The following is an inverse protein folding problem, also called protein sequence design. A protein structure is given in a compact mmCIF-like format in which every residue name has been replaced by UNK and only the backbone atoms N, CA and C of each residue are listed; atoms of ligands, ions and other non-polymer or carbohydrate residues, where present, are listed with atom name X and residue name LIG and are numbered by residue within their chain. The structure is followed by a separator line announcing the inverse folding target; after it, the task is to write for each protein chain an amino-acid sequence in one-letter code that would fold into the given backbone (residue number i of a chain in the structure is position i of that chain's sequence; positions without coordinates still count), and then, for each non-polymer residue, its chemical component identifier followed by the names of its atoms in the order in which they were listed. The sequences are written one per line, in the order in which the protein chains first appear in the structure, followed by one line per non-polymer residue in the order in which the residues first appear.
data_IF_942335898298
#
_entry.id   IF_942335898298
#
_cell.length_a   1.000
_cell.length_b   1.000
_cell.length_c   1.000
_cell.angle_alpha   90.00
_cell.angle_beta   90.00
_cell.angle_gamma   90.00
#
_symmetry.space_group_name_H-M   'P 1'
#
loop_
_entity.id
_entity.type
_entity.pdbx_description
1 polymer ?
#
# COMPACT_ATOMS: atom_id res chain seq x y z
N UNK A 1 -4.90 -17.86 10.84
CA UNK A 1 -5.50 -16.75 10.26
C UNK A 1 -5.81 -15.99 11.25
N UNK A 2 -5.76 -14.33 11.13
CA UNK A 2 -6.70 -13.52 12.07
C UNK A 2 -7.73 -12.52 11.18
N UNK A 3 -8.35 -11.51 12.23
CA UNK A 3 -9.12 -10.66 11.12
C UNK A 3 -8.59 -9.10 11.49
N UNK A 4 -9.23 -8.67 10.92
CA UNK A 4 -8.60 -7.27 10.73
C UNK A 4 -9.13 -5.99 10.51
N UNK A 5 -9.54 -5.09 11.11
CA UNK A 5 -10.68 -3.97 10.97
C UNK A 5 -9.88 -2.96 9.77
N UNK A 6 -10.77 -2.22 9.64
CA UNK A 6 -10.38 -1.80 7.98
C UNK A 6 -11.28 -0.41 8.02
N UNK A 7 -11.25 0.32 8.25
CA UNK A 7 -12.46 1.70 7.69
C UNK A 7 -11.62 2.55 6.36
N UNK A 8 -12.25 2.41 5.30
CA UNK A 8 -12.01 3.38 4.48
C UNK A 8 -12.99 4.88 4.26
N UNK A 9 -11.86 6.09 4.09
CA UNK A 9 -13.01 7.58 3.66
C UNK A 9 -12.75 7.80 2.51
N UNK A 10 -13.52 7.86 1.13
CA UNK A 10 -13.18 8.10 0.21
C UNK A 10 -13.44 9.79 0.18
N UNK A 11 -12.66 10.73 -0.46
CA UNK A 11 -13.60 11.87 -1.09
C UNK A 11 -14.17 12.30 -2.27
N UNK A 12 -15.28 11.76 -2.46
CA UNK A 12 -15.60 11.85 -3.73
C UNK A 12 -15.14 13.14 -4.81
N UNK A 13 -15.67 14.09 -4.19
CA UNK A 13 -15.64 15.69 -4.73
C UNK A 13 -14.42 15.84 -5.12
N UNK A 14 -13.33 15.61 -4.76
CA UNK A 14 -12.05 15.63 -5.10
C UNK A 14 -11.19 14.62 -5.89
N UNK A 15 -10.46 15.45 -6.91
CA UNK A 15 -9.86 14.53 -8.09
C UNK A 15 -8.33 15.29 -7.74
N UNK A 16 -7.51 13.87 -7.71
CA UNK A 16 -6.15 13.84 -7.01
C UNK A 16 -5.32 12.79 -8.32
N UNK A 17 -4.39 12.98 -8.30
CA UNK A 17 -3.34 11.66 -9.25
C UNK A 17 -1.99 11.10 -7.86
N UNK A 18 -1.67 9.84 -8.52
CA UNK A 18 -0.90 9.49 -7.81
C UNK A 18 0.47 10.06 -7.00
N UNK A 19 0.53 11.30 -7.96
CA UNK A 19 1.46 11.96 -7.17
C UNK A 19 1.39 13.02 -5.86
N UNK A 20 -0.04 13.19 -6.14
CA UNK A 20 -0.55 14.29 -4.66
C UNK A 20 -0.14 13.08 -3.48
N UNK A 21 -0.39 11.86 -3.68
CA UNK A 21 -0.66 10.75 -2.37
C UNK A 21 0.38 11.34 -0.83
N UNK A 22 1.67 11.58 -1.20
CA UNK A 22 2.83 11.88 -0.13
C UNK A 22 2.71 13.39 0.01
N UNK A 23 1.90 14.50 -0.57
CA UNK A 23 1.56 15.64 -0.39
C UNK A 23 0.41 15.67 0.41
N UNK A 24 -0.51 14.46 0.15
CA UNK A 24 -1.88 14.92 1.15
C UNK A 24 -1.44 14.07 2.74
N UNK A 25 -0.74 12.97 2.48
CA UNK A 25 -0.06 12.43 3.53
C UNK A 25 0.98 13.14 4.61
N UNK A 26 1.99 14.57 3.74
CA UNK A 26 2.20 15.24 4.61
C UNK A 26 1.59 16.33 5.17
N UNK A 27 0.22 16.90 4.67
CA UNK A 27 -0.71 17.75 5.01
C UNK A 27 -0.86 17.17 6.65
N UNK A 28 -1.85 16.23 6.10
CA UNK A 28 -2.47 15.18 7.89
C UNK A 28 -1.45 15.40 8.72
N UNK A 29 -0.07 14.63 8.27
CA UNK A 29 0.87 14.27 9.22
C UNK A 29 1.35 15.88 9.78
N UNK A 30 0.89 16.93 9.08
CA UNK A 30 1.51 18.10 9.75
C UNK A 30 0.10 18.94 10.75
N UNK A 31 -1.25 18.43 9.97
CA UNK A 31 -2.62 19.25 11.09
C UNK A 31 -2.20 18.32 12.35
N UNK A 32 -1.73 16.95 12.31
CA UNK A 32 -2.14 16.07 13.61
C UNK A 32 -0.97 15.69 13.70
N UNK A 33 -0.15 16.35 14.22
CA UNK A 33 1.49 16.23 14.73
C UNK A 33 1.42 15.66 15.90
N UNK A 34 0.37 15.74 16.77
CA UNK A 34 0.04 15.14 18.05
C UNK A 34 0.29 13.36 18.17
N UNK A 35 -0.45 13.37 16.93
CA UNK A 35 -0.83 11.82 16.83
C UNK A 35 0.22 10.99 15.78
N UNK A 36 0.95 9.67 16.71
CA UNK A 36 2.11 9.61 16.44
C UNK A 36 1.82 8.25 15.44
N UNK A 37 0.01 7.50 14.98
CA UNK A 37 0.32 6.92 14.24
C UNK A 37 0.19 7.34 12.58
N UNK A 38 0.68 8.76 12.54
CA UNK A 38 0.89 9.53 11.37
C UNK A 38 2.52 9.51 11.47
N UNK A 39 3.01 9.91 12.34
CA UNK A 39 5.06 9.68 12.52
C UNK A 39 5.05 8.32 12.62
N UNK A 40 6.62 7.75 11.97
CA UNK A 40 7.28 6.84 12.16
C UNK A 40 8.20 7.58 13.11
N UNK A 41 8.30 8.11 13.83
CA UNK A 41 9.32 8.62 15.06
C UNK A 41 8.68 8.35 16.29
N UNK A 42 9.31 8.01 17.19
CA UNK A 42 8.90 7.56 18.14
C UNK A 42 10.39 7.98 19.33
N UNK A 43 10.26 9.38 19.48
CA UNK A 43 11.32 9.92 20.13
C UNK A 43 12.54 10.03 19.67
N UNK A 44 13.17 9.45 20.06
CA UNK A 44 14.77 9.21 19.68
C UNK A 44 15.08 7.91 18.51
N UNK A 45 13.85 7.29 18.12
CA UNK A 45 14.30 6.15 16.96
C UNK A 45 13.44 6.21 15.39
N UNK A 46 13.30 5.19 14.83
CA UNK A 46 12.53 5.08 13.41
C UNK A 46 11.86 3.84 13.95
N UNK A 47 10.24 4.13 14.29
CA UNK A 47 9.22 3.08 14.28
C UNK A 47 9.11 2.51 13.05
N UNK A 48 10.02 1.03 12.49
CA UNK A 48 9.78 0.39 11.46
C UNK A 48 8.36 -0.67 10.96
N UNK A 49 7.18 -0.18 12.64
CA UNK A 49 6.01 -0.98 12.28
C UNK A 49 5.54 -1.02 10.99
N UNK A 50 4.55 -1.90 10.44
CA UNK A 50 3.63 -1.17 9.77
C UNK A 50 2.73 -0.20 9.65
N UNK A 51 2.34 0.76 8.99
CA UNK A 51 1.44 1.73 8.90
C UNK A 51 0.41 1.71 9.30
N UNK A 52 -0.35 2.43 10.01
CA UNK A 52 -2.15 2.03 10.26
C UNK A 52 -2.99 2.66 9.47
N UNK A 53 -1.93 3.70 9.19
CA UNK A 53 -3.08 5.14 7.99
C UNK A 53 -2.17 4.57 6.91
N UNK A 54 -3.09 4.67 5.87
CA UNK A 54 -2.57 4.54 4.59
C UNK A 54 -3.14 5.52 3.50
N UNK A 55 -2.78 6.08 2.61
CA UNK A 55 -2.64 7.24 1.57
C UNK A 55 -3.05 6.86 0.35
N UNK A 56 -4.01 6.87 -0.80
CA UNK A 56 -4.26 6.44 -1.92
C UNK A 56 -4.80 7.31 -2.58
N UNK A 57 -4.44 6.92 -4.37
CA UNK A 57 -5.50 7.68 -4.90
C UNK A 57 -6.09 6.28 -5.55
N UNK A 58 -7.78 6.49 -5.75
CA UNK A 58 -7.93 5.44 -6.07
C UNK A 58 -9.42 5.77 -7.06
N UNK A 59 -8.93 5.28 -8.46
CA UNK A 59 -10.00 6.15 -9.28
C UNK A 59 -10.01 7.94 -9.35
N UNK A 60 -8.61 7.97 -9.24
CA UNK A 60 -8.69 9.76 -9.07
C UNK A 60 -9.04 10.28 -7.48
N UNK A 61 -9.55 9.06 -6.88
CA UNK A 61 -10.05 10.23 -5.58
C UNK A 61 -8.83 10.04 -4.24
N UNK A 62 -8.77 10.77 -2.90
CA UNK A 62 -7.79 10.42 -2.21
C UNK A 62 -8.97 9.81 -1.17
N UNK A 63 -8.16 8.51 -0.93
CA UNK A 63 -8.67 7.57 0.17
C UNK A 63 -7.31 7.31 1.16
N UNK A 64 -8.38 7.65 2.20
CA UNK A 64 -7.89 7.24 3.71
C UNK A 64 -8.31 5.75 4.10
N UNK A 65 -7.25 4.84 4.80
CA UNK A 65 -7.62 3.94 5.20
C UNK A 65 -6.82 3.21 6.22
N UNK A 66 -8.11 3.40 7.69
CA UNK A 66 -7.29 3.08 8.42
C UNK A 66 -7.77 1.82 9.08
N UNK A 67 -6.77 1.52 9.73
CA UNK A 67 -6.10 -0.21 10.35
C UNK A 67 -6.24 -0.15 11.95
N UNK A 68 -7.43 -1.39 11.70
CA UNK A 68 -7.37 -1.64 13.70
C UNK A 68 -7.45 -0.31 14.37
N UNK A 69 -5.94 0.41 15.28
CA UNK A 69 -6.55 1.24 16.01
C UNK A 69 -6.17 2.98 15.02
N UNK A 70 -5.96 2.90 13.89
CA UNK A 70 -5.99 3.65 12.95
C UNK A 70 -7.12 3.85 12.58
N UNK A 71 -8.54 3.40 12.63
CA UNK A 71 -9.81 3.75 12.59
C UNK A 71 -10.28 4.89 13.52
N UNK A 72 -9.48 5.33 14.66
CA UNK A 72 -10.11 5.62 15.63
C UNK A 72 -10.08 7.38 15.24
N UNK A 73 -8.82 7.30 14.73
CA UNK A 73 -7.99 8.58 13.88
C UNK A 73 -8.64 9.01 12.41
N UNK A 74 -8.95 8.16 12.22
CA UNK A 74 -9.59 8.28 10.93
C UNK A 74 -11.34 8.47 11.23
N UNK A 75 -12.04 8.55 12.10
CA UNK A 75 -13.06 9.34 12.54
C UNK A 75 -12.81 10.37 13.01
N UNK A 76 -11.87 11.01 13.82
CA UNK A 76 -11.93 12.33 13.74
C UNK A 76 -11.64 12.70 12.83
N UNK A 77 -10.65 12.33 11.85
CA UNK A 77 -10.36 13.31 11.26
C UNK A 77 -11.58 13.19 10.09
N UNK A 78 -12.23 12.70 9.70
CA UNK A 78 -14.00 12.56 9.07
C UNK A 78 -14.79 13.79 9.60
N UNK A 79 -14.78 13.93 10.84
CA UNK A 79 -15.63 14.87 11.46
C UNK A 79 -15.10 16.21 11.35
N UNK A 80 -13.51 16.23 11.80
CA UNK A 80 -13.10 17.52 11.85
C UNK A 80 -12.39 18.16 10.34
N UNK A 81 -12.78 17.53 9.27
CA UNK A 81 -11.62 18.48 7.85
C UNK A 81 -13.22 18.36 6.55
N UNK A 82 -12.81 19.84 6.91
CA UNK A 82 -14.15 20.07 5.89
C UNK A 82 -14.10 20.78 4.47
N UNK A 83 -12.11 20.85 4.81
CA UNK A 83 -11.13 21.25 3.90
C UNK A 83 -9.94 20.52 3.55
N UNK A 84 -9.24 20.31 2.63
CA UNK A 84 -7.95 19.76 2.63
C UNK A 84 -6.94 20.24 1.72
N UNK A 85 -5.69 21.03 2.54
CA UNK A 85 -5.12 21.75 1.61
C UNK A 85 -3.75 20.76 0.92
N UNK A 86 -3.42 20.49 -0.52
CA UNK A 86 -2.56 19.59 -1.53
C UNK A 86 -1.85 20.77 -1.95
N UNK A 87 -0.69 20.91 -1.40
CA UNK A 87 0.29 21.82 -2.05
C UNK A 87 0.19 23.01 -2.48
N UNK A 88 -0.40 23.76 -1.96
CA UNK A 88 -1.13 25.06 -1.66
C UNK A 88 -2.27 25.28 -2.34
N UNK A 89 -3.10 24.29 -2.90
CA UNK A 89 -4.38 23.86 -3.31
C UNK A 89 -5.68 23.62 -2.34
N UNK A 90 -6.21 24.61 -1.73
CA UNK A 90 -7.39 24.12 -1.23
C UNK A 90 -8.58 23.51 -2.06
N UNK A 91 -8.71 21.99 -1.47
CA UNK A 91 -10.01 21.70 -1.71
C UNK A 91 -11.25 21.54 -0.96
N UNK A 92 -12.32 21.84 -1.38
CA UNK A 92 -13.64 21.71 -0.16
C UNK A 92 -13.88 20.24 0.10
N UNK A 93 -14.29 19.63 0.82
CA UNK A 93 -14.59 18.30 1.13
C UNK A 93 -16.11 18.56 1.12
N UNK A 94 -16.65 17.79 0.49
CA UNK A 94 -18.28 18.14 0.27
C UNK A 94 -18.67 16.65 0.75
N UNK A 95 -18.48 15.86 0.19
CA UNK A 95 -19.30 14.27 0.20
C UNK A 95 -17.84 13.78 0.31
N UNK A 96 -18.24 12.47 1.67
CA UNK A 96 -17.35 11.44 1.95
C UNK A 96 -18.41 10.01 1.74
N UNK A 97 -17.32 9.22 1.21
CA UNK A 97 -18.02 8.03 1.27
C UNK A 97 -16.99 7.27 2.55
N UNK A 98 -17.84 6.56 3.90
CA UNK A 98 -16.72 5.80 4.69
C UNK A 98 -17.49 4.21 4.42
N UNK A 99 -16.49 3.51 4.25
CA UNK A 99 -16.52 2.30 4.53
C UNK A 99 -16.00 1.38 5.75
N UNK A 100 -16.75 0.57 6.43
CA UNK A 100 -15.79 -0.52 7.29
C UNK A 100 -16.43 -1.67 7.15
N UNK A 101 -15.00 -2.37 7.47
CA UNK A 101 -15.08 -3.90 7.31
C UNK A 101 -14.35 -4.68 7.89
N UNK A 102 -14.59 -5.93 8.15
CA UNK A 102 -13.72 -6.40 8.80
C UNK A 102 -13.25 -7.91 7.76
N UNK A 103 -12.10 -7.67 7.36
CA UNK A 103 -11.12 -8.66 6.30
C UNK A 103 -10.73 -10.06 7.32
N UNK A 104 -9.74 -10.73 6.14
CA UNK A 104 -9.04 -12.26 6.88
C UNK A 104 -7.91 -11.87 6.57
N UNK A 105 -6.43 -11.75 6.89
CA UNK A 105 -5.03 -11.61 7.20
C UNK A 105 -4.72 -13.01 7.93
N UNK A 106 -3.27 -13.36 6.83
CA UNK A 106 -3.20 -14.43 7.28
C UNK A 106 -2.71 -15.95 6.45
N UNK A 107 -2.43 -16.90 6.77
CA UNK A 107 -2.43 -17.72 5.23
C UNK A 107 -3.57 -18.44 5.16
N UNK A 108 -3.60 -18.85 4.34
CA UNK A 108 -5.12 -19.45 3.23
C UNK A 108 -4.94 -20.80 3.01
N UNK A 109 -6.04 -21.61 3.23
CA UNK A 109 -6.03 -22.78 2.21
C UNK A 109 -5.55 -23.38 0.71
N UNK A 110 -5.69 -21.99 -0.06
CA UNK A 110 -5.65 -22.04 -1.42
C UNK A 110 -5.36 -20.81 -2.07
N UNK A 111 -4.78 -20.78 -3.39
CA UNK A 111 -4.22 -19.73 -3.79
C UNK A 111 -4.85 -18.91 -4.51
N UNK A 112 -4.39 -17.18 -3.63
CA UNK A 112 -5.45 -15.92 -4.00
C UNK A 112 -4.46 -14.93 -4.92
N UNK A 113 -5.26 -14.54 -6.14
CA UNK A 113 -4.73 -13.60 -6.79
C UNK A 113 -4.76 -12.32 -6.69
N UNK A 114 -3.82 -11.40 -6.40
CA UNK A 114 -3.84 -9.78 -6.59
C UNK A 114 -3.23 -9.21 -7.27
N UNK A 115 -3.59 -8.15 -8.12
CA UNK A 115 -2.68 -6.77 -8.79
C UNK A 115 -2.85 -6.01 -7.79
N UNK A 116 -1.00 -5.69 -8.32
CA UNK A 116 -0.93 -4.21 -7.82
C UNK A 116 -1.72 -2.95 -8.84
N UNK A 117 -2.40 -2.15 -8.03
CA UNK A 117 -3.28 -1.05 -8.25
C UNK A 117 -1.92 0.28 -8.55
N UNK A 118 -1.38 0.63 -7.76
CA UNK A 118 0.08 1.24 -7.85
C UNK A 118 1.60 0.41 -7.74
N UNK A 119 2.57 1.09 -8.25
CA UNK A 119 3.46 0.94 -8.22
C UNK A 119 4.67 0.37 -7.23
N UNK A 120 4.91 -1.00 -6.61
CA UNK A 120 5.61 -1.84 -5.77
C UNK A 120 7.06 -1.32 -5.91
N UNK A 121 7.29 -0.50 -4.56
CA UNK A 121 8.69 -0.37 -4.29
C UNK A 121 9.57 -1.18 -3.77
N UNK A 122 9.99 -2.34 -4.16
CA UNK A 122 10.57 -3.49 -3.87
C UNK A 122 12.03 -3.77 -3.15
N UNK A 123 12.89 -2.34 -4.10
CA UNK A 123 14.19 -2.80 -4.01
C UNK A 123 14.20 -1.42 -3.12
N UNK A 124 15.56 -1.79 -2.19
CA UNK A 124 16.54 -0.88 -1.63
C UNK A 124 17.64 -0.56 -2.57
N UNK A 125 18.77 0.48 -1.40
CA UNK A 125 19.62 0.66 -2.31
C UNK A 125 20.94 -0.60 -2.72
N UNK A 126 20.74 -1.70 -1.42
CA UNK A 126 21.82 -2.90 -1.82
C UNK A 126 20.99 -4.08 -2.31
N UNK A 127 19.07 -3.88 -2.32
CA UNK A 127 18.68 -4.86 -3.39
C UNK A 127 18.38 -4.59 -4.73
N UNK A 128 18.92 -3.07 -5.15
CA UNK A 128 18.89 -2.90 -6.49
C UNK A 128 20.10 -2.91 -7.49
N UNK A 129 21.20 -2.64 -6.44
CA UNK A 129 22.61 -2.86 -6.84
C UNK A 129 22.52 -4.83 -6.92
N UNK A 130 22.21 -5.52 -6.33
CA UNK A 130 22.16 -7.27 -6.56
C UNK A 130 21.25 -7.07 -7.78
N UNK A 131 19.71 -6.82 -7.73
CA UNK A 131 18.86 -6.95 -9.13
C UNK A 131 19.45 -6.99 -10.30
N UNK A 132 20.32 -6.16 -10.54
CA UNK A 132 20.98 -4.88 -11.79
C UNK A 132 21.95 -6.26 -12.46
N UNK A 133 22.85 -7.29 -11.17
CA UNK A 133 23.52 -8.17 -11.65
C UNK A 133 23.02 -9.57 -11.80
N UNK A 134 21.97 -9.83 -11.71
CA UNK A 134 20.88 -11.28 -12.04
C UNK A 134 20.50 -10.96 -13.23
N UNK A 135 20.32 -12.92 -13.83
CA UNK A 135 19.82 -12.94 -14.80
C UNK A 135 18.34 -12.65 -14.89
N UNK A 136 17.34 -12.56 -15.65
CA UNK A 136 15.79 -12.21 -16.13
C UNK A 136 15.46 -13.45 -15.25
N UNK A 137 15.51 -14.50 -15.18
CA UNK A 137 15.04 -15.90 -14.54
C UNK A 137 15.48 -15.37 -13.11
N UNK A 138 16.18 -14.89 -12.76
CA UNK A 138 17.11 -14.71 -11.02
C UNK A 138 16.37 -13.40 -10.56
N UNK A 139 16.36 -12.28 -11.32
CA UNK A 139 15.20 -11.62 -11.15
C UNK A 139 13.81 -11.71 -10.79
N UNK A 140 12.94 -12.81 -11.28
CA UNK A 140 11.88 -13.10 -10.69
C UNK A 140 11.84 -13.73 -9.66
N UNK A 141 13.15 -14.86 -9.35
CA UNK A 141 12.93 -15.13 -8.24
C UNK A 141 13.37 -14.82 -7.30
N UNK A 142 14.07 -13.29 -7.05
CA UNK A 142 14.66 -12.46 -6.13
C UNK A 142 13.25 -11.51 -5.92
N UNK A 143 12.61 -11.31 -7.00
CA UNK A 143 10.67 -10.08 -6.98
C UNK A 143 10.14 -11.14 -5.87
N UNK A 144 9.84 -12.67 -6.21
CA UNK A 144 9.08 -13.45 -5.63
C UNK A 144 9.07 -13.34 -3.90
N UNK A 145 10.81 -13.59 -3.86
CA UNK A 145 11.44 -13.31 -2.54
C UNK A 145 11.09 -12.47 -1.70
N UNK A 146 11.20 -10.93 -2.06
CA UNK A 146 11.17 -9.82 -1.51
C UNK A 146 9.69 -9.91 -1.10
N UNK A 147 8.91 -10.45 -2.37
CA UNK A 147 7.31 -9.90 -1.77
C UNK A 147 6.97 -11.18 -0.81
N UNK A 148 7.67 -11.96 -0.70
CA UNK A 148 7.55 -12.95 0.66
C UNK A 148 7.88 -12.25 1.91
N UNK A 149 8.99 -11.19 2.02
CA UNK A 149 9.80 -10.73 2.76
C UNK A 149 8.85 -9.37 3.47
N UNK A 150 7.98 -8.89 2.34
CA UNK A 150 6.73 -8.03 2.92
C UNK A 150 5.79 -8.28 3.69
N UNK A 151 5.61 -9.71 3.40
CA UNK A 151 4.42 -10.36 4.43
C UNK A 151 5.02 -10.39 5.05
N UNK A 152 6.22 -11.18 5.49
CA UNK A 152 6.43 -11.03 6.87
C UNK A 152 6.32 -9.53 7.88
N UNK A 153 6.76 -8.63 6.78
CA UNK A 153 6.73 -7.16 7.31
C UNK A 153 5.31 -6.87 7.78
N UNK A 154 4.25 -7.52 7.29
CA UNK A 154 2.90 -7.25 7.07
C UNK A 154 2.49 -8.08 8.58
N UNK A 155 3.26 -9.02 8.76
CA UNK A 155 2.82 -9.99 9.90
C UNK A 155 3.28 -9.61 11.05
N UNK A 156 4.10 -9.42 11.25
CA UNK A 156 4.89 -8.40 12.14
C UNK A 156 4.00 -7.02 12.61
N UNK A 157 3.71 -6.43 11.83
CA UNK A 157 2.70 -5.47 12.36
C UNK A 157 1.45 -5.69 12.43
N UNK A 158 0.93 -7.00 12.50
CA UNK A 158 -0.27 -7.13 13.36
C UNK A 158 0.08 -8.33 14.04
N UNK A 159 0.91 -8.55 15.13
CA UNK A 159 1.68 -9.79 15.86
C UNK A 159 1.03 -11.08 15.37
N UNK A 160 0.65 -11.02 13.79
CA UNK A 160 0.11 -12.49 13.24
C UNK A 160 2.04 -13.13 13.04
N UNK A 161 2.29 -14.71 14.02
CA UNK A 161 3.33 -14.80 13.64
C UNK A 161 3.43 -16.30 12.16
N UNK A 162 4.12 -16.02 11.32
CA UNK A 162 3.97 -17.04 10.52
C UNK A 162 5.47 -18.31 11.05
N UNK A 163 4.76 -19.22 11.47
CA UNK A 163 5.64 -20.10 11.77
C UNK A 163 6.80 -20.79 10.60
N UNK A 164 6.69 -20.80 9.36
CA UNK A 164 7.14 -21.06 8.19
C UNK A 164 7.11 -20.07 7.19
N UNK A 165 8.41 -18.67 6.71
CA UNK A 165 7.95 -18.28 6.09
C UNK A 165 8.29 -18.91 4.98
N UNK A 166 8.62 -19.92 4.45
CA UNK A 166 8.83 -20.77 2.80
C UNK A 166 7.42 -21.29 2.61
N UNK A 167 6.64 -21.59 3.38
CA UNK A 167 5.47 -22.32 3.30
C UNK A 167 4.65 -20.96 2.62
N UNK A 168 4.87 -20.00 2.77
CA UNK A 168 4.19 -19.02 1.49
C UNK A 168 4.75 -19.13 0.30
N UNK A 169 3.38 -19.65 -0.12
CA UNK A 169 3.99 -19.37 -1.57
C UNK A 169 3.55 -17.79 -2.18
N UNK A 170 4.50 -17.36 -3.38
CA UNK A 170 4.36 -16.39 -3.98
C UNK A 170 4.37 -16.77 -5.08
N UNK A 171 3.72 -16.27 -6.75
CA UNK A 171 4.16 -16.11 -7.70
C UNK A 171 3.71 -15.13 -8.88
N UNK A 172 4.49 -14.60 -8.87
CA UNK A 172 4.35 -13.29 -9.52
C UNK A 172 4.32 -13.13 -10.81
N UNK A 173 3.81 -12.11 -11.94
CA UNK A 173 4.48 -11.68 -12.92
C UNK A 173 4.57 -9.91 -12.83
N UNK A 174 6.18 -9.64 -13.36
CA UNK A 174 6.33 -8.09 -12.60
C UNK A 174 6.23 -7.41 -14.28
N UNK A 175 6.07 -5.96 -14.07
CA UNK A 175 6.81 -5.53 -15.03
C UNK A 175 7.79 -4.25 -14.90
N UNK A 176 8.86 -3.81 -15.42
CA UNK A 176 9.28 -2.59 -14.73
C UNK A 176 8.67 -1.38 -14.69
N UNK A 177 8.45 -0.04 -13.81
CA UNK A 177 7.98 0.61 -14.19
C UNK A 177 8.80 2.05 -13.64
N UNK A 178 9.84 2.54 -14.18
CA UNK A 178 10.15 4.10 -13.51
C UNK A 178 9.04 4.98 -12.95
N UNK A 179 9.17 5.26 -11.78
CA UNK A 179 8.56 6.49 -11.28
C UNK A 179 9.52 8.02 -10.58
N UNK A 180 9.31 8.78 -10.67
CA UNK A 180 10.10 9.95 -9.88
C UNK A 180 9.74 10.01 -8.50
N UNK A 181 9.81 9.84 -7.44
CA UNK A 181 9.91 10.26 -5.66
C UNK A 181 10.84 11.03 -5.54
N UNK A 182 10.79 12.08 -4.46
CA UNK A 182 11.75 13.06 -4.25
C UNK A 182 12.93 13.33 -4.89
N UNK A 183 12.50 13.30 -6.16
CA UNK A 183 13.30 13.98 -7.18
C UNK A 183 14.19 12.92 -7.75
N UNK A 184 14.32 11.48 -7.61
CA UNK A 184 14.81 10.86 -7.97
C UNK A 184 13.61 9.52 -8.85
N UNK A 185 14.45 9.53 -10.14
CA UNK A 185 14.01 8.17 -10.72
C UNK A 185 14.02 6.45 -9.86
N UNK A 186 13.31 5.97 -9.18
CA UNK A 186 13.10 5.10 -8.93
C UNK A 186 12.49 4.13 -9.81
N UNK A 187 13.30 2.56 -9.67
CA UNK A 187 12.73 1.51 -10.53
C UNK A 187 11.94 0.96 -9.11
N UNK A 188 10.54 0.42 -9.91
CA UNK A 188 9.24 0.29 -9.17
C UNK A 188 8.64 -1.01 -10.03
N UNK A 189 7.47 -1.71 -9.44
CA UNK A 189 7.21 -2.94 -10.45
C UNK A 189 5.52 -2.45 -10.49
N UNK A 190 5.37 -2.73 -11.67
CA UNK A 190 3.51 -3.63 -11.37
C UNK A 190 3.28 -4.75 -12.29
N UNK A 191 2.12 -4.95 -12.23
CA UNK A 191 1.86 -6.49 -12.28
C UNK A 191 1.34 -7.42 -11.06
N UNK A 192 0.78 -8.76 -10.98
CA UNK A 192 0.15 -9.10 -10.38
C UNK A 192 0.82 -10.48 -10.16
N UNK A 193 0.29 -11.03 -8.80
CA UNK A 193 0.67 -12.22 -8.26
C UNK A 193 -0.57 -13.26 -7.57
N UNK A 194 -0.21 -14.25 -7.02
CA UNK A 194 -0.75 -15.23 -6.42
C UNK A 194 -0.23 -15.73 -5.18
N UNK A 195 -0.92 -16.05 -4.21
CA UNK A 195 -0.03 -16.25 -3.07
C UNK A 195 -0.91 -17.25 -1.83
N UNK A 196 -0.61 -18.15 -1.18
CA UNK A 196 -1.51 -18.41 -0.17
C UNK A 196 -1.80 -17.37 0.75
N UNK A 197 -2.27 -16.60 0.92
CA UNK A 197 -1.80 -15.20 2.01
C UNK A 197 -3.06 -14.35 2.23
N UNK A 198 -4.03 -14.25 2.92
CA UNK A 198 -4.57 -13.24 2.90
C UNK A 198 -3.99 -11.96 3.06
N UNK A 199 -4.48 -11.40 2.24
CA UNK A 199 -4.44 -9.74 2.65
C UNK A 199 -5.67 -8.85 2.26
N UNK A 200 -5.63 -8.50 3.07
CA UNK A 200 -7.15 -7.01 2.72
C UNK A 200 -6.70 -6.19 1.48
N UNK A 201 -7.43 -5.36 0.51
CA UNK A 201 -7.73 -4.90 -0.39
C UNK A 201 -7.21 -3.08 0.14
N UNK A 202 -6.69 -2.96 -0.91
CA UNK A 202 -5.20 -1.57 -0.71
C UNK A 202 -4.56 -1.23 0.03
N UNK A 203 -4.04 -2.58 0.73
CA UNK A 203 -3.05 -3.21 1.91
C UNK A 203 -1.51 -2.11 0.33
N UNK A 204 -0.65 -1.62 1.56
CA UNK A 204 0.62 -1.35 0.81
C UNK A 204 1.88 -2.37 0.77
N UNK A 205 2.35 -2.86 0.31
CA UNK A 205 3.40 -4.17 0.00
C UNK A 205 4.98 -2.79 -0.25
N UNK A 206 5.85 -3.29 0.08
CA UNK A 206 7.18 -3.00 0.20
C UNK A 206 7.38 -1.03 0.86
N UNK A 207 8.33 -0.34 0.19
CA UNK A 207 8.35 0.88 0.83
C UNK A 207 7.87 1.75 0.70
N UNK A 208 7.42 3.16 1.30
CA UNK A 208 6.58 4.04 1.03
C UNK A 208 4.91 3.32 0.77
N UNK A 209 4.35 2.19 1.57
CA UNK A 209 3.35 1.81 1.75
C UNK A 209 2.14 2.77 1.93
N UNK A 210 2.80 3.71 3.24
CA UNK A 210 1.99 4.64 3.58
C UNK A 210 1.33 5.60 2.55
N UNK A 211 2.61 5.58 1.51
CA UNK A 211 2.36 7.03 0.59
C UNK A 211 2.09 6.54 -0.81
N UNK A 212 0.86 5.59 -1.42
CA UNK A 212 0.26 5.21 -2.26
C UNK A 212 1.07 3.68 -3.40
N UNK A 213 2.12 3.67 -2.29
CA UNK A 213 2.81 2.43 -3.46
C UNK A 213 2.54 0.95 -2.77
N UNK A 214 3.05 0.22 -3.67
CA UNK A 214 2.96 -1.46 -3.76
C UNK A 214 1.23 -1.70 -3.39
N UNK A 215 0.38 -0.55 -3.72
CA UNK A 215 -1.11 -1.01 -3.42
C UNK A 215 -1.77 -1.68 -4.19
N UNK A 216 -2.57 -3.10 -3.44
CA UNK A 216 -2.96 -4.08 -3.79
C UNK A 216 -4.30 -4.43 -4.02
N UNK A 217 -5.41 -5.07 -4.78
CA UNK A 217 -6.19 -5.79 -4.97
C UNK A 217 -6.79 -6.85 -5.24
N UNK A 218 -7.46 -7.85 -4.73
CA UNK A 218 -7.67 -8.99 -4.71
C UNK A 218 -8.57 -9.56 -6.36
N UNK A 219 -8.53 -9.99 -6.92
CA UNK A 219 -8.38 -10.17 -8.38
C UNK A 219 -9.84 -11.78 -7.88
N UNK A 220 -11.02 -11.32 -8.27
CA UNK A 220 -11.82 -12.20 -8.46
C UNK A 220 -11.74 -13.36 -9.54
N UNK A 221 -11.80 -14.84 -9.70
CA UNK A 221 -11.38 -15.38 -10.98
C UNK A 221 -12.24 -15.41 -12.16
N UNK A 222 -12.20 -14.34 -12.64
CA UNK A 222 -12.65 -13.85 -13.81
C UNK A 222 -11.85 -14.89 -14.87
N UNK A 223 -12.25 -15.37 -15.67
CA UNK A 223 -11.28 -16.26 -17.00
C UNK A 223 -9.60 -15.08 -17.21
N UNK A 224 -8.62 -15.36 -17.27
CA UNK A 224 -7.66 -14.42 -18.05
C UNK A 224 -7.87 -13.94 -18.86
N UNK A 225 -8.87 -12.68 -19.13
CA UNK A 225 -8.25 -12.12 -20.37
C UNK A 225 -7.19 -11.18 -20.31
N UNK A 226 -6.23 -11.18 -20.74
CA UNK A 226 -4.96 -10.43 -21.18
C UNK A 226 -4.47 -9.27 -21.36
N UNK A 227 -4.96 -8.38 -20.04
CA UNK A 227 -5.11 -7.13 -20.36
C UNK A 227 -4.33 -6.05 -20.35
N UNK A 228 -3.32 -6.68 -20.87
CA UNK A 228 -1.74 -5.74 -21.30
C UNK A 228 -2.11 -4.11 -21.20
N UNK A 229 -3.09 -3.88 -21.48
CA UNK A 229 -3.81 -2.46 -21.60
C UNK A 229 -4.64 -1.77 -20.16
N UNK A 230 -3.97 -1.54 -18.91
CA UNK A 230 -4.86 -0.19 -18.22
C UNK A 230 -3.50 0.66 -18.06
N UNK A 231 -3.68 1.69 -18.85
CA UNK A 231 -2.65 2.93 -18.90
C UNK A 231 -3.02 3.40 -17.72
N UNK A 232 -1.68 3.17 -17.03
CA UNK A 232 -1.80 4.45 -15.85
C UNK A 232 -1.42 5.68 -16.41
N UNK A 233 -2.45 6.99 -16.42
CA UNK A 233 -2.05 7.83 -16.56
C UNK A 233 -1.10 8.65 -15.54
N UNK A 234 -0.17 8.99 -15.34
CA UNK A 234 0.69 9.41 -14.07
C UNK A 234 1.17 10.78 -14.21
#
# INVERSE_FOLDING_TARGET
MIKVDIMSVRYTDINISGRDIPKLRGYFANKYRENTLFHNHLGTGFNYAFPKIHFRAIDNNPVLIGINEGIEVLKEIVFNEDEINIDGKTYQVNEKNITQKTCPFGEAEGMIHYKFISPWMALNEENYKVFNTLSDEDKWFFLNRLLRENFKTLAKGFNYFIPDIESIQVEGKYYNKLVNFKNQKMLCFTGWFKTNFHIPDYFGLGKQSARGFGSIVKQEKKGVKDDSKTVWNG
#
